data_IF_869854104964
#
_entry.id   IF_869854104964
#
_cell.length_a   1.000
_cell.length_b   1.000
_cell.length_c   1.000
_cell.angle_alpha   90.00
_cell.angle_beta   90.00
_cell.angle_gamma   90.00
#
_symmetry.space_group_name_H-M   'P 1'
#
loop_
_entity.id
_entity.type
_entity.pdbx_description
1 polymer ?
#
# COMPACT_ATOMS: atom_id res chain seq x y z
N UNK A 1 -17.24 13.92 -18.95
CA UNK A 1 -17.42 12.76 -19.39
C UNK A 1 -16.66 11.93 -18.32
N UNK A 2 -17.89 10.86 -17.88
CA UNK A 2 -17.31 10.43 -16.70
C UNK A 2 -16.66 8.90 -17.13
N UNK A 3 -15.37 8.83 -17.52
CA UNK A 3 -14.57 7.54 -17.58
C UNK A 3 -15.18 5.94 -16.63
N UNK A 4 -16.09 5.32 -16.98
CA UNK A 4 -16.13 3.90 -16.02
C UNK A 4 -14.92 3.43 -15.70
N UNK A 5 -15.22 3.86 -14.24
CA UNK A 5 -13.76 3.05 -13.58
C UNK A 5 -13.29 1.91 -13.45
N UNK A 6 -14.08 0.99 -14.07
CA UNK A 6 -13.48 -0.68 -14.65
C UNK A 6 -12.88 -0.31 -15.78
N UNK A 7 -13.43 0.37 -16.86
CA UNK A 7 -12.62 0.51 -17.85
C UNK A 7 -11.23 1.20 -17.92
N UNK A 8 -11.26 2.16 -17.34
CA UNK A 8 -10.14 2.57 -16.67
C UNK A 8 -9.08 1.95 -15.79
N UNK A 9 -9.24 1.28 -14.74
CA UNK A 9 -8.70 0.15 -13.80
C UNK A 9 -8.20 -0.63 -15.03
N UNK A 10 -8.71 -1.64 -15.94
CA UNK A 10 -8.47 -2.37 -17.00
C UNK A 10 -7.47 -1.65 -18.26
N UNK A 11 -7.72 -0.56 -18.48
CA UNK A 11 -6.67 0.21 -19.25
C UNK A 11 -4.88 0.43 -18.27
N UNK A 12 -5.33 0.77 -17.47
CA UNK A 12 -4.11 0.77 -16.34
C UNK A 12 -3.43 -0.34 -16.38
N UNK A 13 -4.03 -1.20 -16.14
CA UNK A 13 -3.51 -2.70 -15.79
C UNK A 13 -2.78 -2.98 -16.93
N UNK A 14 -3.32 -2.82 -17.96
CA UNK A 14 -2.62 -3.35 -19.11
C UNK A 14 -1.24 -2.50 -19.79
N UNK A 15 -1.40 -1.12 -19.38
CA UNK A 15 -0.22 -0.04 -19.74
C UNK A 15 0.95 -0.02 -18.75
N UNK A 16 1.00 -1.32 -17.35
CA UNK A 16 1.42 -1.58 -16.44
C UNK A 16 2.34 -2.74 -17.07
N UNK A 17 1.43 -3.56 -17.39
CA UNK A 17 1.58 -5.26 -17.59
C UNK A 17 2.78 -4.85 -18.98
N UNK A 18 2.43 -3.86 -20.08
CA UNK A 18 3.23 -4.06 -21.15
C UNK A 18 4.55 -3.23 -20.79
N UNK A 19 4.58 -2.18 -19.94
CA UNK A 19 5.79 -1.13 -19.81
C UNK A 19 6.93 -2.80 -19.10
N UNK A 20 5.83 -3.40 -18.07
CA UNK A 20 7.04 -4.91 -17.85
C UNK A 20 7.31 -5.96 -18.68
N UNK A 21 6.64 -5.82 -19.33
CA UNK A 21 6.64 -7.21 -20.51
C UNK A 21 8.02 -6.32 -21.73
N UNK A 22 8.06 -4.79 -21.96
CA UNK A 22 8.83 -4.22 -22.70
C UNK A 22 10.08 -4.37 -22.46
N UNK A 23 10.31 -3.97 -20.65
CA UNK A 23 11.91 -4.09 -19.97
C UNK A 23 12.58 -5.18 -19.98
N UNK A 24 11.33 -6.46 -19.46
CA UNK A 24 11.83 -8.64 -19.56
C UNK A 24 12.06 -8.16 -21.38
N UNK A 25 11.31 -7.93 -22.16
CA UNK A 25 12.24 -8.34 -23.60
C UNK A 25 13.21 -7.29 -24.21
N UNK A 26 13.60 -6.36 -23.30
CA UNK A 26 14.75 -5.66 -23.58
C UNK A 26 15.64 -6.27 -22.75
N UNK A 27 15.60 -6.66 -21.82
CA UNK A 27 17.02 -7.62 -20.76
C UNK A 27 17.19 -8.88 -21.62
N UNK A 28 16.33 -9.53 -22.30
CA UNK A 28 16.58 -10.94 -22.78
C UNK A 28 17.62 -10.49 -24.15
N UNK A 29 17.45 -9.20 -24.49
CA UNK A 29 18.25 -8.85 -25.96
C UNK A 29 19.86 -8.50 -24.71
N UNK A 30 19.55 -8.11 -24.17
CA UNK A 30 20.93 -7.48 -23.56
C UNK A 30 22.17 -8.63 -23.01
N UNK A 31 21.27 -9.82 -22.35
CA UNK A 31 21.66 -10.85 -21.68
C UNK A 31 22.46 -11.80 -23.15
N UNK A 32 21.94 -11.69 -24.38
CA UNK A 32 22.52 -12.48 -25.50
C UNK A 32 23.81 -11.70 -25.77
N UNK A 33 24.37 -10.53 -25.27
CA UNK A 33 25.36 -10.00 -25.70
C UNK A 33 26.47 -9.37 -24.48
N UNK A 34 25.62 -10.25 -23.47
CA UNK A 34 26.54 -9.65 -22.08
C UNK A 34 27.82 -10.42 -21.45
N UNK A 35 28.92 -9.77 -21.11
CA UNK A 35 29.86 -10.25 -20.32
C UNK A 35 29.61 -11.78 -19.25
N UNK A 36 30.04 -12.25 -18.66
CA UNK A 36 29.76 -13.36 -17.78
C UNK A 36 28.91 -12.71 -16.98
N UNK A 37 30.11 -11.51 -16.23
CA UNK A 37 29.84 -10.75 -14.93
C UNK A 37 28.55 -9.99 -14.92
N UNK A 38 28.09 -9.36 -16.27
CA UNK A 38 27.16 -8.67 -16.54
C UNK A 38 25.59 -9.52 -16.88
N UNK A 39 26.07 -10.34 -17.08
CA UNK A 39 24.93 -11.44 -17.34
C UNK A 39 23.98 -12.21 -15.66
N UNK A 40 25.08 -12.01 -14.92
CA UNK A 40 24.40 -12.32 -13.81
C UNK A 40 23.64 -11.02 -13.09
N UNK A 41 23.86 -10.07 -12.87
CA UNK A 41 23.04 -8.63 -12.93
C UNK A 41 22.06 -8.58 -13.73
N UNK A 42 21.90 -9.05 -14.91
CA UNK A 42 20.89 -8.70 -15.89
C UNK A 42 19.79 -10.32 -16.24
N UNK A 43 20.22 -11.04 -14.92
CA UNK A 43 19.87 -12.24 -14.79
C UNK A 43 18.37 -12.02 -13.90
N UNK A 44 19.20 -11.45 -12.76
CA UNK A 44 18.80 -11.04 -11.85
C UNK A 44 17.51 -9.85 -11.18
N UNK A 45 17.84 -9.27 -12.38
CA UNK A 45 17.30 -7.92 -12.76
C UNK A 45 15.92 -8.27 -13.78
N UNK A 46 15.96 -9.13 -14.56
CA UNK A 46 15.23 -9.82 -15.52
C UNK A 46 14.01 -10.48 -14.38
N UNK A 47 14.84 -11.72 -13.03
CA UNK A 47 13.56 -12.36 -12.60
C UNK A 47 13.10 -11.57 -11.74
N UNK A 48 13.34 -9.89 -11.30
CA UNK A 48 12.95 -9.39 -10.36
C UNK A 48 11.57 -8.40 -11.27
N UNK A 49 11.83 -8.14 -12.35
CA UNK A 49 10.73 -7.61 -13.48
C UNK A 49 9.61 -8.77 -13.61
N UNK A 50 10.23 -9.93 -13.74
CA UNK A 50 8.82 -11.36 -13.66
C UNK A 50 8.10 -11.58 -12.60
N UNK A 51 8.70 -11.71 -11.53
CA UNK A 51 7.98 -11.34 -10.17
C UNK A 51 6.83 -10.42 -9.72
N UNK A 52 7.54 -8.92 -10.18
CA UNK A 52 6.79 -7.83 -10.01
C UNK A 52 5.36 -7.68 -11.33
N UNK A 53 5.80 -8.45 -12.53
CA UNK A 53 4.41 -8.70 -13.47
C UNK A 53 3.47 -9.62 -12.86
N UNK A 54 3.77 -10.66 -12.29
CA UNK A 54 3.23 -11.50 -11.63
C UNK A 54 2.15 -11.06 -10.44
N UNK A 55 3.26 -10.31 -9.81
CA UNK A 55 2.62 -9.71 -8.24
C UNK A 55 1.43 -8.80 -8.47
N UNK A 56 1.71 -8.07 -9.86
CA UNK A 56 0.70 -6.84 -10.12
C UNK A 56 -0.53 -7.53 -10.32
N UNK A 57 -0.61 -8.31 -11.62
CA UNK A 57 -2.38 -9.05 -12.05
C UNK A 57 -2.39 -9.68 -10.78
N UNK A 58 -1.77 -10.61 -10.10
CA UNK A 58 -2.42 -11.16 -9.02
C UNK A 58 -3.18 -9.97 -7.98
N UNK A 59 -2.65 -9.18 -7.38
CA UNK A 59 -3.43 -7.91 -7.20
C UNK A 59 -4.46 -7.25 -7.99
N UNK A 60 -4.48 -7.31 -9.02
CA UNK A 60 -5.84 -6.91 -10.01
C UNK A 60 -6.99 -7.95 -9.83
N UNK A 61 -6.13 -9.36 -9.90
CA UNK A 61 -7.54 -10.43 -10.02
C UNK A 61 -7.79 -11.02 -8.47
N UNK A 62 -7.04 -11.01 -7.42
CA UNK A 62 -7.49 -11.75 -6.19
C UNK A 62 -7.78 -11.16 -5.31
N UNK A 63 -8.39 -9.61 -5.04
CA UNK A 63 -8.27 -9.16 -4.04
C UNK A 63 -9.52 -9.39 -3.08
N UNK A 64 -9.32 -9.50 -1.70
CA UNK A 64 -10.24 -9.61 -0.68
C UNK A 64 -12.04 -9.18 -0.76
N UNK A 65 -12.57 -9.84 -0.46
CA UNK A 65 -14.19 -8.93 -0.90
C UNK A 65 -14.32 -7.76 -0.34
N UNK A 66 -13.76 -7.53 1.07
CA UNK A 66 -13.58 -6.63 1.52
C UNK A 66 -12.83 -5.01 1.39
N UNK A 67 -12.11 -5.02 0.04
CA UNK A 67 -11.53 -4.15 -0.68
C UNK A 67 -11.93 -4.11 -2.16
N UNK A 68 -11.87 -2.99 -2.82
CA UNK A 68 -11.92 -2.83 -4.03
C UNK A 68 -10.99 -1.94 -4.71
N UNK A 69 -10.38 -2.27 -6.10
CA UNK A 69 -9.43 -1.26 -6.97
C UNK A 69 -10.07 0.13 -6.64
N UNK A 70 -9.66 1.19 -6.74
CA UNK A 70 -9.71 2.28 -7.03
C UNK A 70 -8.83 3.42 -7.72
N UNK A 71 -8.56 4.49 -8.54
CA UNK A 71 -7.88 4.99 -9.54
C UNK A 71 -7.86 6.36 -8.78
N UNK A 72 -6.83 6.63 -8.84
CA UNK A 72 -6.85 8.18 -8.41
C UNK A 72 -5.61 9.11 -8.95
N UNK A 73 -5.60 10.42 -9.61
CA UNK A 73 -4.61 11.08 -9.76
C UNK A 73 -3.36 11.19 -8.87
N UNK A 74 -1.94 11.10 -9.41
CA UNK A 74 -0.56 11.36 -8.75
C UNK A 74 -0.43 13.09 -8.16
N UNK A 75 -0.67 13.60 -7.26
CA UNK A 75 -0.36 15.02 -7.08
C UNK A 75 1.10 14.79 -6.01
N UNK A 76 1.87 15.02 -6.40
CA UNK A 76 3.44 15.11 -5.93
C UNK A 76 2.92 16.47 -5.09
N UNK A 77 3.69 15.83 -3.65
CA UNK A 77 3.88 16.67 -3.02
C UNK A 77 5.12 17.30 -2.60
N UNK A 78 5.38 18.27 -1.73
CA UNK A 78 6.76 18.65 -1.47
C UNK A 78 7.33 18.38 -0.28
N UNK A 79 8.63 18.09 -0.19
CA UNK A 79 9.85 17.41 0.83
C UNK A 79 9.03 18.12 2.24
N UNK A 80 8.73 19.33 2.07
CA UNK A 80 8.41 20.33 3.12
C UNK A 80 6.93 20.30 3.75
N UNK A 81 5.70 19.68 2.78
CA UNK A 81 4.63 19.19 2.84
C UNK A 81 4.50 18.16 3.91
N UNK A 82 5.21 17.22 2.97
CA UNK A 82 5.55 15.41 3.23
C UNK A 82 5.86 15.30 4.91
N UNK A 83 6.79 15.87 5.55
CA UNK A 83 7.22 16.27 7.13
C UNK A 83 6.11 16.63 7.60
N UNK A 84 5.27 18.01 7.02
CA UNK A 84 4.32 18.39 7.66
C UNK A 84 3.52 17.74 8.42
N UNK A 85 2.74 17.13 7.17
CA UNK A 85 1.84 16.06 7.23
C UNK A 85 2.08 14.97 7.92
N UNK A 86 3.38 14.44 8.15
CA UNK A 86 3.86 13.43 8.80
C UNK A 86 3.49 13.29 10.20
N UNK A 87 4.30 14.32 10.96
CA UNK A 87 4.84 15.26 11.78
C UNK A 87 3.02 15.29 12.45
N UNK A 88 2.25 15.73 11.75
CA UNK A 88 0.61 16.17 12.39
C UNK A 88 0.17 14.57 12.32
N UNK A 89 0.19 13.91 11.56
CA UNK A 89 -0.47 12.68 11.52
C UNK A 89 -0.22 12.25 12.64
N UNK A 90 1.42 11.92 13.54
CA UNK A 90 1.67 11.34 14.47
C UNK A 90 1.25 12.31 15.78
N UNK A 91 1.32 12.68 15.39
CA UNK A 91 1.25 13.61 16.84
C UNK A 91 -0.65 13.84 17.20
N UNK A 92 -1.52 14.17 15.89
CA UNK A 92 -2.38 14.52 16.20
C UNK A 92 -4.24 14.26 16.10
N UNK A 93 -3.56 13.29 15.22
CA UNK A 93 -4.40 12.40 14.15
C UNK A 93 -4.77 10.88 14.22
N UNK A 94 -3.53 10.56 14.24
CA UNK A 94 -3.26 8.62 14.16
C UNK A 94 -4.30 8.08 15.47
N UNK A 95 -4.08 8.69 16.79
CA UNK A 95 -4.52 8.38 17.82
C UNK A 95 -6.27 9.12 17.90
N UNK A 96 -6.45 10.02 18.12
CA UNK A 96 -7.93 10.28 17.64
C UNK A 96 -8.67 9.47 16.60
N UNK A 97 -8.25 9.24 15.80
CA UNK A 97 -8.80 8.71 14.26
C UNK A 97 -8.95 6.88 15.02
N UNK A 98 -7.68 5.63 15.71
CA UNK A 98 -7.59 5.01 16.47
C UNK A 98 -9.06 5.17 17.55
N UNK A 99 -9.16 5.94 18.20
CA UNK A 99 -10.76 5.70 19.45
C UNK A 99 -11.34 5.93 18.68
N UNK A 100 -11.85 6.94 17.55
CA UNK A 100 -13.05 6.82 16.63
C UNK A 100 -13.58 4.91 16.24
N UNK A 101 -12.52 4.75 15.43
CA UNK A 101 -12.63 3.23 15.12
C UNK A 101 -13.10 2.25 15.79
N UNK A 102 -12.00 2.36 17.54
CA UNK A 102 -12.61 1.33 18.41
C UNK A 102 -14.03 1.80 19.28
N UNK A 103 -14.74 3.17 19.21
CA UNK A 103 -15.73 3.15 19.65
C UNK A 103 -16.58 2.98 18.56
N UNK A 104 -16.58 2.74 17.06
CA UNK A 104 -17.88 2.43 16.58
C UNK A 104 -17.68 1.06 16.40
N UNK A 105 -19.39 0.45 16.72
CA UNK A 105 -20.04 -0.45 16.72
C UNK A 105 -19.62 -1.62 15.70
N UNK A 106 -19.78 -1.26 14.59
CA UNK A 106 -19.68 -1.95 13.27
C UNK A 106 -17.89 -2.52 12.66
N UNK A 107 -17.27 -0.86 13.51
CA UNK A 107 -15.76 -1.44 13.48
C UNK A 107 -15.13 -2.66 14.35
N UNK A 108 -15.76 -2.61 15.77
CA UNK A 108 -16.29 -3.49 16.62
C UNK A 108 -16.03 -5.07 16.05
N UNK A 109 -17.18 -5.07 15.80
CA UNK A 109 -17.30 -6.63 15.63
C UNK A 109 -16.45 -6.90 14.18
N UNK A 110 -15.65 -6.00 13.36
CA UNK A 110 -15.07 -7.13 12.45
C UNK A 110 -13.73 -7.13 13.14
N UNK A 111 -13.18 -6.17 14.00
CA UNK A 111 -11.87 -6.26 15.06
C UNK A 111 -12.25 -7.72 15.98
N UNK A 112 -13.12 -7.74 16.26
CA UNK A 112 -13.44 -9.67 17.25
C UNK A 112 -13.30 -10.71 16.01
N UNK A 113 -14.08 -9.69 14.64
CA UNK A 113 -13.58 -11.76 14.30
C UNK A 113 -12.24 -11.32 13.56
N UNK A 114 -10.79 -10.54 13.56
CA UNK A 114 -9.91 -10.50 13.46
C UNK A 114 -9.03 -11.12 14.88
N UNK A 115 -9.85 -11.64 16.08
CA UNK A 115 -9.25 -12.18 17.17
C UNK A 115 -8.56 -10.96 18.03
N UNK A 116 -8.91 -9.80 17.68
CA UNK A 116 -8.45 -8.37 19.03
C UNK A 116 -9.94 -8.42 19.93
N UNK A 117 -9.41 -8.12 20.92
CA UNK A 117 -10.32 -8.26 22.42
C UNK A 117 -10.20 -7.40 23.52
N UNK A 118 -11.02 -7.24 24.52
CA UNK A 118 -11.18 -5.93 25.77
C UNK A 118 -9.61 -5.74 26.02
N UNK A 119 -8.46 -6.84 26.19
CA UNK A 119 -6.65 -6.38 26.68
C UNK A 119 -6.20 -5.96 25.81
N UNK A 120 -6.33 -6.24 24.30
CA UNK A 120 -5.75 -5.71 22.91
C UNK A 120 -5.98 -4.01 23.10
N UNK A 121 -7.73 -3.73 23.59
CA UNK A 121 -7.64 -2.47 23.40
C UNK A 121 -7.10 -1.90 24.81
N UNK A 122 -7.65 -2.11 26.01
CA UNK A 122 -7.16 -1.86 27.22
C UNK A 122 -5.77 -1.55 26.94
N UNK A 123 -4.70 -2.06 26.21
CA UNK A 123 -2.87 -2.27 26.14
C UNK A 123 -2.69 -0.99 25.26
N UNK A 124 -3.78 -1.26 24.17
CA UNK A 124 -3.67 0.23 23.05
C UNK A 124 -3.75 1.30 24.20
N UNK A 125 -4.88 1.58 25.12
CA UNK A 125 -5.64 3.30 25.49
C UNK A 125 -3.99 3.49 27.18
N UNK A 126 -4.03 1.94 27.59
CA UNK A 126 -2.89 2.45 28.98
C UNK A 126 -1.62 3.27 28.20
N UNK A 127 -0.96 2.92 27.16
CA UNK A 127 0.49 3.70 26.60
C UNK A 127 -0.02 5.03 26.27
N UNK A 128 -0.70 6.17 26.92
CA UNK A 128 -0.60 7.35 27.04
C UNK A 128 0.34 8.77 26.52
N UNK A 129 1.51 8.28 26.30
CA UNK A 129 2.41 9.11 26.03
C UNK A 129 3.64 8.77 24.78
N UNK A 130 3.19 9.01 23.59
CA UNK A 130 3.82 8.35 22.49
C UNK A 130 3.46 6.85 22.20
N UNK A 131 2.33 6.64 21.32
CA UNK A 131 2.40 5.15 20.68
C UNK A 131 3.98 5.12 20.06
N UNK A 132 4.44 3.90 20.15
CA UNK A 132 5.84 3.56 19.91
C UNK A 132 5.37 3.73 18.25
N UNK A 133 6.19 3.82 17.27
CA UNK A 133 5.87 3.79 15.98
C UNK A 133 5.69 2.07 15.45
N UNK A 134 5.85 0.68 17.25
CA UNK A 134 5.82 -0.27 17.15
C UNK A 134 4.57 -0.30 17.89
N UNK A 135 3.77 0.00 18.05
CA UNK A 135 2.47 -0.05 18.91
C UNK A 135 1.54 -1.12 17.97
N UNK A 136 1.63 -0.65 16.52
CA UNK A 136 1.20 -1.36 15.45
C UNK A 136 1.35 -2.89 15.32
N UNK A 137 2.93 -2.85 15.96
CA UNK A 137 3.00 -4.41 15.96
C UNK A 137 2.55 -5.93 16.82
N UNK A 138 2.83 -4.94 17.90
CA UNK A 138 1.20 -5.78 18.88
C UNK A 138 0.10 -5.90 18.35
N UNK A 139 -0.30 -5.63 17.34
CA UNK A 139 -2.05 -5.45 16.99
C UNK A 139 -2.15 -6.28 15.83
N UNK A 140 -0.47 -6.52 15.03
CA UNK A 140 -0.64 -6.28 13.78
C UNK A 140 -1.23 -5.77 13.10
N UNK A 141 -2.10 -4.52 13.03
CA UNK A 141 -2.47 -3.13 12.72
C UNK A 141 -1.66 -2.09 12.66
N UNK A 142 -2.26 -1.53 11.49
CA UNK A 142 -1.38 0.19 11.06
C UNK A 142 -2.68 1.16 10.27
N UNK A 143 -2.55 2.18 10.94
CA UNK A 143 -3.91 3.38 10.39
C UNK A 143 -2.49 3.54 8.97
N UNK A 144 -3.22 3.45 8.06
CA UNK A 144 -3.05 3.51 6.63
C UNK A 144 -3.71 4.83 6.09
N UNK A 145 -3.20 5.24 4.87
CA UNK A 145 -3.67 6.45 4.34
C UNK A 145 -4.36 5.85 2.64
N UNK A 146 -5.40 5.56 2.40
CA UNK A 146 -6.20 5.30 1.47
C UNK A 146 -5.43 5.84 0.25
N UNK A 147 -4.92 6.95 -0.22
CA UNK A 147 -4.25 8.02 -0.72
C UNK A 147 -2.93 8.31 0.05
N UNK A 148 -1.60 7.69 -0.35
CA UNK A 148 -0.69 8.17 0.35
C UNK A 148 0.05 9.61 0.21
N UNK A 149 0.21 10.05 1.70
CA UNK A 149 0.50 11.56 1.80
C UNK A 149 1.65 12.20 0.79
N UNK A 150 2.08 11.38 0.28
CA UNK A 150 3.38 11.79 -0.45
C UNK A 150 3.05 11.71 -2.07
N UNK A 151 1.52 10.89 -2.46
CA UNK A 151 0.93 11.38 -3.31
C UNK A 151 0.05 11.97 -3.92
N UNK A 152 -0.53 13.19 -2.71
CA UNK A 152 -1.60 14.18 -2.84
C UNK A 152 -3.19 13.44 -1.72
N UNK A 153 -2.79 12.64 -0.56
CA UNK A 153 -3.32 12.24 0.58
C UNK A 153 -3.13 13.51 1.25
N UNK A 154 -4.29 13.21 2.18
CA UNK A 154 -4.35 14.30 3.78
C UNK A 154 -4.85 13.23 4.53
N UNK A 155 -4.75 13.95 5.83
CA UNK A 155 -5.18 13.62 7.13
C UNK A 155 -6.12 13.62 7.11
N UNK A 156 -7.63 13.26 7.04
CA UNK A 156 -8.86 13.43 6.83
C UNK A 156 -9.06 12.03 7.12
N UNK A 157 -10.60 12.19 8.46
CA UNK A 157 -10.77 10.82 8.19
C UNK A 157 -11.11 9.96 6.92
N UNK A 158 -11.62 9.97 5.81
CA UNK A 158 -12.20 9.27 4.72
C UNK A 158 -11.16 8.95 4.01
N UNK A 159 -9.67 10.00 4.25
CA UNK A 159 -8.57 9.45 3.61
C UNK A 159 -8.08 8.13 4.69
N UNK A 160 -8.46 7.84 5.57
CA UNK A 160 -7.54 6.98 6.92
C UNK A 160 -8.83 5.59 6.84
N UNK A 161 -8.25 4.42 7.36
CA UNK A 161 -7.78 3.40 7.56
C UNK A 161 -7.31 2.33 8.03
N UNK A 162 -7.70 1.40 8.90
CA UNK A 162 -6.77 0.82 10.06
C UNK A 162 -6.89 -0.67 9.32
N UNK A 163 -5.36 -0.88 9.01
CA UNK A 163 -5.46 -2.09 8.18
C UNK A 163 -4.30 -3.13 8.87
N UNK A 164 -4.44 -4.39 8.77
CA UNK A 164 -2.89 -5.45 8.90
C UNK A 164 -1.78 -4.71 7.98
N UNK A 165 -0.76 -4.87 8.84
CA UNK A 165 0.67 -4.50 8.21
C UNK A 165 1.03 -5.00 7.29
N UNK A 166 1.10 -6.29 6.66
CA UNK A 166 1.03 -7.13 5.46
C UNK A 166 0.45 -5.90 4.16
N UNK A 167 -0.79 -5.73 4.52
CA UNK A 167 -1.77 -5.14 3.52
C UNK A 167 -1.13 -4.27 3.08
N UNK A 168 -0.40 -3.30 3.97
CA UNK A 168 0.28 -1.63 3.65
C UNK A 168 1.42 -1.49 3.02
N UNK A 169 2.15 -3.16 3.26
CA UNK A 169 3.29 -3.10 2.97
C UNK A 169 2.77 -3.94 1.01
N UNK A 170 1.72 -4.44 0.77
CA UNK A 170 1.62 -4.89 -0.06
C UNK A 170 0.62 -3.46 -1.43
N UNK A 171 -0.16 -2.64 -0.78
CA UNK A 171 -0.43 -1.09 -1.31
C UNK A 171 0.70 -0.59 -1.99
N UNK A 172 1.74 0.06 -1.01
CA UNK A 172 3.07 0.36 -0.42
C UNK A 172 3.80 -0.04 -2.22
N UNK A 173 3.94 -1.72 -1.94
CA UNK A 173 4.16 -1.95 -3.56
C UNK A 173 3.87 -1.93 -4.48
N UNK A 174 2.40 -2.08 -4.36
CA UNK A 174 1.79 -2.02 -5.95
C UNK A 174 1.63 -0.95 -6.44
N UNK A 175 1.32 0.27 -5.37
CA UNK A 175 1.43 1.89 -5.96
C UNK A 175 3.03 2.13 -6.80
N UNK A 176 3.99 1.99 -5.93
CA UNK A 176 5.59 1.72 -6.35
C UNK A 176 5.69 1.12 -7.80
N UNK A 177 5.22 0.09 -7.99
CA UNK A 177 5.43 -0.29 -9.59
C UNK A 177 4.73 0.55 -10.47
N UNK A 178 3.74 1.37 -9.85
CA UNK A 178 3.32 2.21 -11.23
C UNK A 178 3.74 3.84 -11.23
N UNK A 179 4.15 4.11 -9.89
CA UNK A 179 4.83 5.39 -9.70
C UNK A 179 6.62 5.25 -10.25
N UNK A 180 7.35 3.84 -10.25
CA UNK A 180 8.25 4.01 -10.86
C UNK A 180 8.49 3.37 -12.24
N UNK A 181 7.16 3.59 -12.99
CA UNK A 181 6.94 3.15 -14.60
C UNK A 181 6.46 4.45 -14.82
N UNK A 182 6.38 6.05 -13.70
CA UNK A 182 5.91 7.03 -14.62
C UNK A 182 4.34 7.54 -14.92
N UNK A 183 3.41 7.01 -14.05
CA UNK A 183 1.97 6.85 -14.42
C UNK A 183 1.64 7.91 -13.06
N UNK A 184 0.73 8.49 -14.22
CA UNK A 184 0.16 9.70 -13.44
C UNK A 184 -0.97 9.37 -12.88
N UNK A 185 -2.23 8.46 -13.70
CA UNK A 185 -3.01 8.06 -12.75
C UNK A 185 -2.53 6.75 -11.92
N UNK A 186 -2.79 6.38 -10.83
CA UNK A 186 -2.27 5.18 -10.09
C UNK A 186 -3.26 4.07 -9.79
N UNK A 187 -3.47 3.24 -9.75
CA UNK A 187 -4.70 2.15 -9.38
C UNK A 187 -3.69 1.68 -7.80
N UNK A 188 -5.19 2.22 -6.98
CA UNK A 188 -4.82 1.00 -5.67
C UNK A 188 -5.45 0.28 -5.07
N UNK A 189 -6.14 0.04 -3.92
CA UNK A 189 -7.39 -0.21 -2.83
C UNK A 189 -7.47 0.62 -2.18
N UNK A 190 -8.73 0.31 -1.93
CA UNK A 190 -9.28 0.96 -0.68
C UNK A 190 -10.56 0.06 0.15
N UNK A 191 -10.69 -0.01 1.34
CA UNK A 191 -11.82 -0.67 1.41
C UNK A 191 -13.40 -0.61 1.05
N UNK A 192 -13.80 -1.38 0.91
CA UNK A 192 -15.28 -1.60 0.02
C UNK A 192 -16.23 -0.89 1.15
N UNK A 193 -16.52 0.46 0.57
CA UNK A 193 -17.58 0.87 1.27
C UNK A 193 -18.78 0.16 0.98
N UNK A 194 -19.74 0.01 2.57
CA UNK A 194 -21.13 -0.80 2.78
C UNK A 194 -21.95 0.08 1.61
N UNK A 195 -22.73 -0.02 1.65
CA UNK A 195 -23.85 -0.08 0.58
C UNK A 195 -24.85 1.57 0.86
N UNK A 196 -23.76 1.91 2.04
CA UNK A 196 -24.66 3.55 2.50
C UNK A 196 -23.42 4.87 2.70
N UNK A 197 -22.23 4.39 1.82
CA UNK A 197 -21.18 5.63 1.67
C UNK A 197 -20.32 5.90 2.68
N UNK A 198 -21.02 5.55 3.76
CA UNK A 198 -20.58 6.47 4.60
C UNK A 198 -19.72 5.78 6.23
N UNK A 199 -18.99 4.60 5.66
CA UNK A 199 -18.19 3.79 6.93
C UNK A 199 -16.80 3.93 6.70
N UNK A 200 -16.04 4.02 7.47
CA UNK A 200 -14.10 3.66 8.09
C UNK A 200 -14.53 2.07 8.22
N UNK A 201 -14.60 1.43 6.69
CA UNK A 201 -14.38 0.02 7.32
C UNK A 201 -12.82 -0.67 7.16
N UNK A 202 -12.75 -1.16 8.78
CA UNK A 202 -11.56 -1.96 9.25
C UNK A 202 -11.69 -3.09 7.94
N UNK A 203 -10.95 -3.51 7.41
CA UNK A 203 -11.42 -4.68 5.74
C UNK A 203 -11.03 -5.63 6.53
N UNK A 204 -12.31 -6.88 6.76
CA UNK A 204 -12.26 -7.91 7.75
C UNK A 204 -11.07 -8.48 6.33
N UNK A 205 -9.86 -9.38 6.51
CA UNK A 205 -9.24 -10.57 6.06
C UNK A 205 -9.43 -12.14 7.26
N UNK A 206 -10.09 -12.58 6.67
CA UNK A 206 -10.13 -14.14 6.81
C UNK A 206 -9.25 -15.05 6.35
N UNK A 207 -8.03 -14.86 7.97
CA UNK A 207 -6.30 -15.11 8.23
C UNK A 207 -5.93 -14.41 7.40
N UNK A 208 -5.10 -14.21 8.33
CA UNK A 208 -3.36 -12.89 8.31
C UNK A 208 -2.47 -13.93 7.31
N UNK A 209 -2.83 -13.83 5.38
CA UNK A 209 -1.84 -14.35 4.89
C UNK A 209 -0.66 -13.33 4.99
N UNK A 210 0.40 -13.93 5.37
CA UNK A 210 1.98 -13.51 5.86
C UNK A 210 2.74 -13.78 4.62
N UNK A 211 2.84 -12.78 3.91
CA UNK A 211 3.97 -12.71 2.61
C UNK A 211 4.89 -12.80 3.19
N UNK A 212 6.34 -13.83 3.30
CA UNK A 212 7.53 -13.41 3.71
C UNK A 212 7.81 -12.38 3.88
N UNK A 213 8.08 -11.77 4.81
CA UNK A 213 8.45 -10.17 5.69
C UNK A 213 9.94 -10.07 5.61
N UNK A 214 10.77 -11.05 4.89
CA UNK A 214 12.64 -10.57 4.76
C UNK A 214 12.56 -10.40 3.57
N UNK A 215 12.17 -10.41 2.35
CA UNK A 215 12.16 -10.19 1.44
C UNK A 215 11.59 -8.84 0.84
N UNK A 216 10.63 -8.61 1.48
CA UNK A 216 9.55 -7.08 1.07
C UNK A 216 9.82 -6.22 1.93
N UNK A 217 10.77 -6.15 3.14
CA UNK A 217 11.60 -4.75 3.69
C UNK A 217 13.14 -4.41 2.80
N UNK A 218 13.29 -5.58 2.85
CA UNK A 218 14.91 -5.60 2.04
C UNK A 218 14.58 -5.02 0.41
N UNK A 219 13.87 -5.41 -0.60
CA UNK A 219 13.68 -4.34 -1.72
C UNK A 219 13.00 -3.33 -1.59
N UNK A 220 11.98 -2.91 -0.97
CA UNK A 220 11.74 -1.47 -0.46
C UNK A 220 12.65 -0.64 0.47
N UNK A 221 12.98 -0.96 0.90
CA UNK A 221 14.81 -0.16 1.27
C UNK A 221 15.49 -0.15 0.10
N UNK A 222 15.65 -1.07 -0.53
CA UNK A 222 17.17 -0.95 -1.42
C UNK A 222 16.83 0.28 -2.51
N UNK A 223 15.19 0.07 -2.84
CA UNK A 223 15.05 1.09 -3.76
C UNK A 223 14.74 2.66 -3.05
N UNK A 224 14.69 2.84 -1.73
CA UNK A 224 14.30 4.03 -1.42
C UNK A 224 15.42 4.45 -0.90
N UNK A 225 16.38 3.32 -0.41
CA UNK A 225 17.95 4.13 -0.33
C UNK A 225 19.05 4.54 -1.62
N UNK A 226 18.20 4.21 -2.77
CA UNK A 226 18.28 4.78 -4.02
C UNK A 226 18.39 6.02 -4.28
N UNK A 227 17.60 6.40 -3.92
CA UNK A 227 17.63 7.66 -3.84
C UNK A 227 18.44 8.87 -3.84
N UNK A 228 19.21 8.81 -4.71
CA UNK A 228 19.59 10.08 -5.08
C UNK A 228 18.67 10.91 -6.12
N UNK A 229 18.88 12.51 -5.29
CA UNK A 229 17.25 13.35 -6.00
C UNK A 229 16.43 12.68 -7.37
N UNK A 230 15.52 12.19 -7.11
CA UNK A 230 14.41 12.27 -8.11
C UNK A 230 14.41 13.31 -8.47
N UNK A 231 14.95 13.82 -10.12
CA UNK A 231 14.12 15.12 -10.74
C UNK A 231 13.23 15.35 -10.35
#
# INVERSE_FOLDING_TARGET
MLIDPIARIKTLRHEVEDILLEQIGGLKWALYAASAEDHIKLWEKKRILERQLTFFGKVCTNLPPSLELFTFERQPRSAKDRQQLKVEFSRRVQRPFLIEVFQDKASLKTLERMNLNDHHFAEFFRNDTNLPNNSGQLLDLSVDHIVDRWLGGDNTAPNLCVVPFYLNSLKDRFVMLQVMNNQTDIISFRPRMDGQGNRVIVPYIPNGFRPPTRDILKLTHELLDHDGPCP
#
